data_IF_772276379008
#
_entry.id   IF_772276379008
#
_cell.length_a   1.000
_cell.length_b   1.000
_cell.length_c   1.000
_cell.angle_alpha   90.00
_cell.angle_beta   90.00
_cell.angle_gamma   90.00
#
_symmetry.space_group_name_H-M   'P 1'
#
loop_
_entity.id
_entity.type
_entity.pdbx_description
1 polymer ?
#
# COMPACT_ATOMS: atom_id res chain seq x y z
N UNK A 1 4.95 11.35 -15.34
CA UNK A 1 5.24 10.45 -14.09
C UNK A 1 6.23 10.01 -13.12
N UNK A 2 6.16 10.11 -12.06
CA UNK A 2 7.46 9.51 -11.12
C UNK A 2 7.21 7.83 -11.44
N UNK A 3 8.64 7.45 -11.36
CA UNK A 3 8.73 5.75 -11.74
C UNK A 3 9.77 5.15 -11.26
N UNK A 4 9.95 4.15 -10.27
CA UNK A 4 11.24 3.53 -9.77
C UNK A 4 12.40 3.46 -10.74
N UNK A 5 13.86 3.01 -10.58
CA UNK A 5 14.76 2.36 -11.36
C UNK A 5 13.89 1.06 -12.24
N UNK A 6 14.41 1.38 -13.23
CA UNK A 6 14.25 0.56 -14.18
C UNK A 6 14.84 -0.83 -13.89
N UNK A 7 14.37 -2.01 -14.13
CA UNK A 7 14.74 -3.65 -13.90
C UNK A 7 15.66 -3.93 -15.18
N UNK A 8 15.81 -5.22 -15.66
CA UNK A 8 17.45 -5.14 -16.17
C UNK A 8 16.09 -5.54 -17.87
N UNK A 9 15.21 -6.26 -17.69
CA UNK A 9 14.16 -5.70 -18.83
C UNK A 9 13.61 -4.51 -19.17
N UNK A 10 14.65 -3.49 -18.42
CA UNK A 10 13.71 -2.12 -18.64
C UNK A 10 12.28 -1.65 -17.98
N UNK A 11 11.81 -2.29 -17.66
CA UNK A 11 10.68 -2.24 -16.45
C UNK A 11 10.66 -1.59 -15.40
N UNK A 12 9.62 -0.44 -14.71
CA UNK A 12 9.46 0.56 -13.42
C UNK A 12 8.42 0.23 -13.11
N UNK A 13 8.67 0.32 -11.41
CA UNK A 13 7.30 0.16 -10.82
C UNK A 13 6.73 1.90 -11.09
N UNK A 14 5.56 2.10 -10.40
CA UNK A 14 4.74 2.79 -10.50
C UNK A 14 4.84 3.93 -9.24
N UNK A 15 5.75 3.12 -8.51
CA UNK A 15 5.81 3.86 -7.30
C UNK A 15 4.88 4.06 -6.39
N UNK A 16 4.76 4.54 -5.51
CA UNK A 16 4.06 4.43 -4.13
C UNK A 16 2.51 4.99 -4.09
N UNK A 17 2.09 5.61 -5.60
CA UNK A 17 0.48 6.07 -5.74
C UNK A 17 -0.08 5.50 -7.23
N UNK A 18 -0.70 4.95 -6.81
CA UNK A 18 -1.06 3.64 -8.00
C UNK A 18 -3.04 4.24 -7.82
N UNK A 19 -3.10 5.60 -8.54
CA UNK A 19 -4.50 5.80 -8.57
C UNK A 19 -5.32 5.41 -10.02
N UNK A 20 -4.98 5.65 -11.28
CA UNK A 20 -5.70 5.39 -12.90
C UNK A 20 -4.47 5.85 -13.76
N UNK A 21 -2.70 5.22 -14.02
CA UNK A 21 -2.19 5.47 -14.34
C UNK A 21 -1.75 4.53 -15.56
N UNK A 22 -2.51 3.54 -15.85
CA UNK A 22 -3.28 2.60 -17.49
C UNK A 22 -3.96 3.78 -18.32
N UNK A 23 -5.16 4.24 -17.54
CA UNK A 23 -6.26 5.22 -18.05
C UNK A 23 -5.87 6.20 -18.09
N UNK A 24 -5.08 6.94 -17.43
CA UNK A 24 -4.37 8.06 -17.73
C UNK A 24 -3.26 8.12 -19.26
N UNK A 25 -2.24 6.96 -19.07
CA UNK A 25 -1.33 7.14 -20.02
C UNK A 25 -1.90 6.36 -21.70
N UNK A 26 -3.05 5.62 -22.16
CA UNK A 26 -3.92 5.19 -22.72
C UNK A 26 -4.61 6.70 -23.39
N UNK A 27 -5.24 7.34 -22.52
CA UNK A 27 -6.00 8.54 -22.84
C UNK A 27 -4.67 10.08 -23.28
N UNK A 28 -3.30 10.09 -22.56
CA UNK A 28 -2.74 11.12 -22.81
C UNK A 28 -1.98 11.03 -24.33
N UNK A 29 -1.72 12.89 -24.16
CA UNK A 29 -0.95 13.24 -25.86
C UNK A 29 0.32 12.78 -25.41
N UNK A 30 0.98 13.25 -24.32
CA UNK A 30 2.55 12.79 -24.21
C UNK A 30 2.54 12.27 -22.81
N UNK A 31 3.69 11.27 -22.21
CA UNK A 31 3.66 10.25 -21.62
C UNK A 31 5.14 10.47 -21.35
N UNK A 32 5.78 11.14 -20.14
CA UNK A 32 7.30 11.64 -19.37
C UNK A 32 7.16 10.75 -18.17
N UNK A 33 8.20 9.74 -18.61
CA UNK A 33 8.11 9.08 -17.03
C UNK A 33 10.01 10.18 -16.12
N UNK A 34 9.87 10.19 -15.54
CA UNK A 34 10.52 10.73 -14.37
C UNK A 34 11.20 9.58 -13.47
N UNK A 35 12.34 9.18 -13.57
CA UNK A 35 12.81 7.80 -12.82
C UNK A 35 13.73 8.65 -11.81
N UNK A 36 12.83 7.96 -10.74
CA UNK A 36 13.02 8.18 -9.20
C UNK A 36 13.43 7.13 -8.79
N UNK A 37 14.92 7.16 -8.17
CA UNK A 37 15.39 6.12 -7.49
C UNK A 37 14.76 5.96 -6.05
N UNK A 38 14.07 7.07 -5.15
CA UNK A 38 13.95 6.80 -4.03
C UNK A 38 12.61 5.91 -3.92
N UNK A 39 11.78 5.68 -5.15
CA UNK A 39 10.50 4.98 -5.27
C UNK A 39 10.91 3.45 -5.10
N UNK A 40 10.01 2.74 -4.16
CA UNK A 40 9.93 1.15 -4.58
C UNK A 40 9.95 0.76 -5.91
N UNK A 41 10.47 -0.37 -6.13
CA UNK A 41 10.47 -1.02 -6.97
C UNK A 41 9.36 -2.59 -7.19
N UNK A 42 7.64 -1.70 -6.99
CA UNK A 42 6.65 -2.18 -6.87
C UNK A 42 6.10 -3.11 -8.21
N UNK A 43 5.44 -4.14 -8.28
CA UNK A 43 5.37 -4.67 -9.93
C UNK A 43 4.08 -4.96 -9.92
N UNK A 44 3.11 -5.06 -8.83
CA UNK A 44 1.53 -5.75 -8.59
C UNK A 44 1.85 -7.39 -8.72
N UNK A 45 0.78 -8.06 -8.67
CA UNK A 45 0.61 -9.44 -8.98
C UNK A 45 0.74 -9.89 -10.10
N UNK A 46 -0.25 -9.34 -11.10
CA UNK A 46 -0.18 -9.59 -12.20
C UNK A 46 0.72 -8.30 -13.25
N UNK A 47 1.05 -7.21 -12.61
CA UNK A 47 2.24 -6.34 -13.45
C UNK A 47 1.25 -5.58 -13.96
N UNK A 48 0.14 -5.06 -13.33
CA UNK A 48 -0.41 -3.78 -13.22
C UNK A 48 -0.23 -2.44 -13.05
N UNK A 49 1.30 -2.85 -11.88
CA UNK A 49 2.15 -1.70 -11.28
C UNK A 49 3.47 -1.64 -12.31
N UNK A 50 3.19 -2.00 -13.14
CA UNK A 50 4.77 -2.35 -13.86
C UNK A 50 4.66 -1.64 -15.34
N UNK A 51 5.38 -0.78 -15.76
CA UNK A 51 5.79 -0.23 -17.00
C UNK A 51 6.72 -0.28 -17.61
N UNK A 52 7.00 -0.02 -19.23
CA UNK A 52 8.26 -0.56 -19.36
C UNK A 52 8.61 1.06 -19.70
N UNK A 53 10.10 1.27 -20.02
CA UNK A 53 10.71 3.24 -20.45
C UNK A 53 9.86 2.97 -21.84
N UNK A 54 9.57 1.88 -22.98
CA UNK A 54 9.59 2.31 -24.12
C UNK A 54 7.40 2.91 -24.45
N UNK A 55 6.54 2.68 -23.02
CA UNK A 55 5.55 3.15 -22.89
C UNK A 55 6.19 4.86 -22.71
N UNK A 56 6.71 5.21 -22.58
CA UNK A 56 6.77 7.17 -22.57
C UNK A 56 7.54 7.82 -23.52
N UNK A 57 7.01 8.88 -24.04
CA UNK A 57 7.54 9.69 -25.29
C UNK A 57 8.85 10.36 -24.81
N UNK A 58 9.69 10.25 -23.46
CA UNK A 58 10.40 11.07 -22.55
C UNK A 58 10.68 10.36 -21.66
N UNK A 59 12.08 10.72 -20.95
CA UNK A 59 12.51 9.62 -19.82
C UNK A 59 13.47 11.09 -19.26
N UNK A 60 13.19 11.30 -17.94
CA UNK A 60 13.91 12.65 -17.22
C UNK A 60 14.70 12.07 -16.01
N UNK A 61 15.73 12.27 -15.75
CA UNK A 61 16.90 11.29 -14.43
C UNK A 61 17.02 12.66 -13.89
N UNK A 62 16.99 12.61 -12.33
CA UNK A 62 17.51 13.88 -11.43
C UNK A 62 18.05 13.27 -10.67
N UNK A 63 18.15 14.48 -9.59
CA UNK A 63 18.61 13.96 -8.49
C UNK A 63 17.21 14.60 -7.09
N UNK A 64 16.94 13.33 -6.96
CA UNK A 64 15.26 13.46 -5.91
C UNK A 64 15.40 13.34 -4.16
N UNK A 65 14.86 14.39 -3.68
CA UNK A 65 14.36 14.40 -2.29
C UNK A 65 13.90 13.06 -1.61
N UNK A 66 14.24 12.93 -0.08
CA UNK A 66 13.56 11.43 0.07
C UNK A 66 12.36 11.73 -0.15
N UNK A 67 11.52 10.32 0.46
CA UNK A 67 9.54 10.66 0.20
C UNK A 67 9.20 11.03 1.23
N UNK A 68 8.23 11.58 0.76
CA UNK A 68 7.41 12.36 2.18
C UNK A 68 7.08 11.20 3.16
N UNK A 69 7.48 11.88 4.78
CA UNK A 69 7.73 10.61 6.13
C UNK A 69 6.09 11.52 6.42
N UNK A 70 5.56 10.69 7.10
CA UNK A 70 4.69 11.10 7.86
C UNK A 70 4.83 10.51 9.28
N UNK A 71 4.39 11.30 10.26
CA UNK A 71 4.53 10.95 11.57
C UNK A 71 2.92 11.28 12.17
N UNK A 72 2.67 10.49 13.36
CA UNK A 72 1.55 10.18 14.29
C UNK A 72 1.58 11.01 15.48
N UNK A 73 1.23 11.78 15.59
CA UNK A 73 0.93 12.36 16.93
C UNK A 73 0.90 11.04 18.25
N UNK A 74 1.00 11.25 19.65
CA UNK A 74 0.32 10.04 20.18
C UNK A 74 -1.10 10.33 20.25
N UNK A 75 -1.61 9.22 20.58
CA UNK A 75 -3.18 8.53 20.81
C UNK A 75 -3.31 9.21 21.86
N UNK A 76 -5.01 10.24 21.85
CA UNK A 76 -5.08 10.71 23.27
C UNK A 76 -5.81 9.65 23.93
N UNK A 77 -6.79 9.78 24.80
CA UNK A 77 -7.44 8.54 26.11
C UNK A 77 -8.95 8.86 25.34
N UNK A 78 -9.31 9.60 24.12
CA UNK A 78 -10.65 9.13 23.52
C UNK A 78 -10.02 7.95 22.45
N UNK A 79 -9.05 8.49 21.16
CA UNK A 79 -8.52 7.58 20.74
C UNK A 79 -8.53 6.34 20.90
N UNK A 80 -8.00 5.58 22.49
CA UNK A 80 -7.58 4.70 22.98
C UNK A 80 -8.99 4.15 23.17
N UNK A 81 -10.06 4.60 23.83
CA UNK A 81 -10.95 3.93 23.77
C UNK A 81 -12.09 3.75 22.98
N UNK A 82 -11.81 4.55 21.91
CA UNK A 82 -12.10 4.04 20.86
C UNK A 82 -11.67 2.66 20.28
N UNK A 83 -10.70 2.68 19.90
CA UNK A 83 -9.68 2.13 19.37
C UNK A 83 -9.74 0.88 20.16
N UNK A 84 -9.67 0.68 21.46
CA UNK A 84 -10.40 -0.80 22.33
C UNK A 84 -11.89 -0.94 22.02
N UNK A 85 -12.58 -0.50 21.77
CA UNK A 85 -14.55 -0.78 21.16
C UNK A 85 -14.34 -1.52 19.61
N UNK A 86 -13.01 -0.83 18.87
CA UNK A 86 -13.08 -1.46 17.42
C UNK A 86 -11.74 -2.86 17.33
N UNK A 87 -11.41 -3.28 18.08
CA UNK A 87 -10.77 -4.18 18.30
C UNK A 87 -11.45 -5.04 18.73
N UNK A 88 -12.59 -5.24 19.77
CA UNK A 88 -13.50 -6.45 20.12
C UNK A 88 -14.22 -6.52 19.13
N UNK A 89 -14.46 -5.75 18.21
CA UNK A 89 -15.43 -6.28 16.71
C UNK A 89 -14.73 -7.22 16.01
N UNK A 90 -13.85 -7.36 15.57
CA UNK A 90 -12.64 -7.53 14.84
C UNK A 90 -12.33 -9.23 14.96
N UNK A 91 -12.81 -9.94 13.92
CA UNK A 91 -12.18 -11.05 14.05
C UNK A 91 -11.28 -11.52 13.71
N UNK A 92 -10.82 -12.96 13.95
CA UNK A 92 -9.59 -13.65 13.23
C UNK A 92 -9.62 -13.64 11.61
N UNK A 93 -8.33 -13.41 11.06
CA UNK A 93 -9.16 -13.19 9.96
C UNK A 93 -9.81 -12.37 9.12
N UNK A 94 -10.04 -11.16 9.65
CA UNK A 94 -10.63 -10.06 8.96
C UNK A 94 -9.90 -9.71 7.78
N UNK A 95 -10.71 -9.25 7.01
CA UNK A 95 -9.66 -8.24 5.84
C UNK A 95 -9.96 -6.51 6.62
N UNK A 96 -8.91 -5.43 6.93
CA UNK A 96 -8.72 -4.38 7.17
C UNK A 96 -8.85 -3.61 6.11
N UNK A 97 -9.63 -2.19 6.16
CA UNK A 97 -9.11 -1.05 5.60
C UNK A 97 -8.47 -0.07 6.42
N UNK A 98 -7.93 0.30 6.71
CA UNK A 98 -7.29 1.33 7.74
C UNK A 98 -7.09 2.77 6.98
N UNK A 99 -7.77 4.06 7.84
CA UNK A 99 -7.56 5.56 7.53
C UNK A 99 -6.43 5.33 7.80
N UNK A 100 -5.80 6.94 7.42
CA UNK A 100 -4.80 7.21 8.45
C UNK A 100 -4.53 8.46 8.99
N UNK A 101 -4.19 8.34 10.47
CA UNK A 101 -4.86 8.99 11.80
C UNK A 101 -4.49 8.58 13.00
N UNK A 102 -5.02 8.78 14.15
CA UNK A 102 -4.11 8.92 15.65
C UNK A 102 -5.46 7.34 15.52
N UNK A 103 -6.76 7.22 15.32
CA UNK A 103 -7.13 6.14 15.85
C UNK A 103 -6.92 4.95 14.88
N UNK A 104 -6.76 4.86 13.45
CA UNK A 104 -6.30 3.66 12.77
C UNK A 104 -5.23 2.93 13.41
N UNK A 105 -3.99 4.05 13.54
CA UNK A 105 -2.83 3.29 13.82
C UNK A 105 -3.11 3.16 15.60
N UNK A 106 -4.02 3.50 16.40
CA UNK A 106 -4.07 3.30 17.56
C UNK A 106 -4.70 1.65 17.42
N UNK A 107 -5.57 1.43 16.55
CA UNK A 107 -6.40 0.18 16.76
C UNK A 107 -5.11 -1.04 15.93
N UNK A 108 -4.79 -0.35 14.83
CA UNK A 108 -3.20 -1.31 14.41
C UNK A 108 -2.60 -1.70 15.82
N UNK A 109 -1.68 -0.93 16.09
CA UNK A 109 -1.30 -1.28 17.94
C UNK A 109 -1.26 -2.10 18.67
N UNK A 110 -3.02 -2.16 18.70
CA UNK A 110 -3.63 -3.03 19.83
C UNK A 110 -4.02 -4.20 19.27
N UNK A 111 -4.44 -4.00 17.83
CA UNK A 111 -4.66 -5.83 17.06
C UNK A 111 -2.98 -6.42 17.27
N UNK A 112 -1.90 -5.25 16.81
CA UNK A 112 -0.53 -6.34 16.83
C UNK A 112 -0.52 -6.76 18.31
N UNK A 113 -0.84 -6.31 19.50
CA UNK A 113 -0.57 -6.68 20.81
C UNK A 113 -1.48 -7.62 21.46
N UNK A 114 -2.73 -7.93 20.42
CA UNK A 114 -3.59 -8.96 20.60
C UNK A 114 -3.61 -10.38 20.42
N UNK A 115 -4.42 -11.17 21.02
CA UNK A 115 -4.27 -12.71 20.29
C UNK A 115 -4.57 -12.96 18.92
N UNK A 116 -5.37 -11.51 18.19
CA UNK A 116 -5.86 -12.06 16.82
C UNK A 116 -5.31 -12.21 15.73
N UNK A 117 -5.58 -12.78 14.92
CA UNK A 117 -4.18 -13.72 14.04
C UNK A 117 -5.13 -13.49 12.87
N UNK A 118 -3.88 -14.27 11.71
CA UNK A 118 -4.41 -14.23 10.50
C UNK A 118 -5.05 -12.91 9.77
N UNK A 119 -4.94 -12.05 10.13
CA UNK A 119 -5.48 -10.32 9.27
C UNK A 119 -4.90 -10.14 7.82
N UNK A 120 -5.73 -9.68 7.24
CA UNK A 120 -5.54 -9.08 5.73
C UNK A 120 -5.55 -7.93 5.67
N UNK A 121 -5.07 -7.25 4.83
CA UNK A 121 -4.98 -5.82 3.80
C UNK A 121 -5.90 -5.58 2.58
N UNK A 122 -6.95 -4.88 2.68
CA UNK A 122 -7.10 -4.37 1.20
C UNK A 122 -7.74 -2.75 1.71
N UNK A 123 -6.77 -1.87 1.10
CA UNK A 123 -6.79 -0.51 1.94
C UNK A 123 -6.79 0.43 0.69
N UNK A 124 -7.19 1.68 0.57
CA UNK A 124 -6.87 2.72 0.17
C UNK A 124 -5.66 3.06 0.27
N UNK A 125 -5.06 3.30 1.93
CA UNK A 125 -3.41 3.67 2.04
C UNK A 125 -2.79 2.36 2.74
N UNK A 126 -1.83 2.30 2.48
CA UNK A 126 -1.19 1.16 3.26
C UNK A 126 -0.23 2.53 4.37
N UNK A 127 0.40 2.59 5.09
CA UNK A 127 0.26 2.61 6.56
C UNK A 127 1.59 2.41 7.70
N UNK A 128 2.35 2.64 8.02
CA UNK A 128 2.92 2.11 9.26
C UNK A 128 1.84 1.47 10.51
N UNK A 129 0.33 1.50 10.38
CA UNK A 129 -0.23 1.00 10.91
C UNK A 129 -0.32 -0.91 10.28
N UNK A 130 0.15 -0.76 8.91
CA UNK A 130 -0.25 -2.42 8.45
C UNK A 130 1.51 -2.74 8.96
N UNK A 131 2.73 -2.04 9.24
CA UNK A 131 3.33 -2.34 9.08
C UNK A 131 3.74 -3.17 10.52
N UNK A 132 3.03 -2.15 11.60
CA UNK A 132 3.03 -2.98 12.91
C UNK A 132 2.59 -4.29 12.92
N UNK A 133 1.20 -4.35 12.43
CA UNK A 133 1.05 -5.89 12.24
C UNK A 133 1.71 -6.91 11.69
N UNK A 134 2.58 -6.22 10.59
CA UNK A 134 3.14 -6.94 9.89
C UNK A 134 4.54 -8.02 11.02
N UNK A 135 5.09 -6.63 11.31
CA UNK A 135 6.00 -7.10 12.59
C UNK A 135 5.88 -8.16 13.70
N UNK A 136 4.47 -7.73 13.96
CA UNK A 136 3.80 -8.65 14.99
C UNK A 136 3.26 -9.95 14.87
N UNK A 137 3.52 -10.36 13.02
CA UNK A 137 3.29 -11.64 12.74
C UNK A 137 1.68 -11.70 12.69
N UNK A 138 0.61 -10.59 12.39
CA UNK A 138 -0.54 -10.52 12.47
C UNK A 138 -1.39 -10.60 11.41
N UNK A 139 -0.73 -10.06 10.26
CA UNK A 139 -0.57 -9.36 9.05
C UNK A 139 -0.32 -10.47 8.16
N UNK A 140 -0.83 -11.60 7.80
CA UNK A 140 -0.88 -12.62 6.62
C UNK A 140 -1.52 -13.13 5.27
N UNK A 141 -2.34 -12.20 5.45
CA UNK A 141 -3.04 -12.13 3.92
C UNK A 141 -4.10 -13.64 3.69
N UNK A 142 -3.45 -14.46 4.37
CA UNK A 142 -3.66 -16.13 4.04
C UNK A 142 -5.65 -16.39 4.05
N UNK A 143 -6.26 -15.35 4.46
CA UNK A 143 -7.57 -15.82 4.72
C UNK A 143 -8.59 -15.22 4.32
N UNK A 144 -8.06 -14.08 3.28
CA UNK A 144 -8.56 -13.10 2.01
C UNK A 144 -9.17 -14.30 0.78
N UNK A 145 -10.14 -13.98 0.58
CA UNK A 145 -11.36 -14.53 -0.24
C UNK A 145 -10.54 -13.94 -2.20
N UNK A 146 -10.30 -12.62 -2.07
CA UNK A 146 -9.55 -12.30 -3.06
C UNK A 146 -7.94 -11.95 -2.82
N UNK A 147 -7.20 -12.07 -3.81
CA UNK A 147 -5.84 -11.19 -3.13
C UNK A 147 -5.13 -12.26 -2.21
N UNK A 148 -5.37 -13.48 -2.25
CA UNK A 148 -4.68 -13.97 -1.03
C UNK A 148 -3.12 -13.78 -1.05
N UNK A 149 -2.99 -13.87 -0.18
CA UNK A 149 -1.30 -13.62 0.39
C UNK A 149 -1.04 -12.43 0.16
N UNK A 150 -1.78 -11.88 -0.48
CA UNK A 150 -0.86 -9.94 -0.56
C UNK A 150 -1.99 -9.02 -0.17
N UNK A 151 -1.11 -7.93 0.04
CA UNK A 151 -1.65 -6.52 0.76
C UNK A 151 -2.07 -5.72 -0.23
N UNK A 152 -3.43 -5.66 -0.32
CA UNK A 152 -4.38 -4.62 -1.43
C UNK A 152 -4.26 -2.96 -1.26
N UNK A 153 -3.29 -2.03 -2.09
CA UNK A 153 -3.78 -0.85 -1.69
C UNK A 153 -3.62 -0.07 -3.36
N UNK A 154 -3.55 1.24 -3.22
CA UNK A 154 -3.44 2.14 -4.04
C UNK A 154 -2.36 3.41 -3.60
N UNK A 155 -2.53 3.75 -2.51
CA UNK A 155 -1.50 4.66 -1.89
C UNK A 155 -0.43 4.19 -1.02
N UNK A 156 0.75 4.29 -0.57
CA UNK A 156 1.20 4.36 0.45
C UNK A 156 1.67 5.33 1.12
N UNK A 157 1.71 5.83 2.28
CA UNK A 157 1.70 7.00 3.02
C UNK A 157 2.41 6.82 4.43
N UNK A 158 3.70 6.86 4.86
CA UNK A 158 4.03 6.03 6.08
C UNK A 158 5.75 7.39 6.60
N UNK A 159 6.48 6.27 7.27
CA UNK A 159 8.26 6.18 7.66
C UNK A 159 8.91 5.80 6.44
N UNK A 160 10.44 6.32 6.64
CA UNK A 160 10.80 5.21 6.26
C UNK A 160 11.04 4.01 5.69
N UNK A 161 10.69 3.63 7.14
CA UNK A 161 10.66 1.98 7.56
C UNK A 161 9.66 1.12 6.55
N UNK A 162 8.26 1.85 6.55
CA UNK A 162 7.35 1.51 5.40
C UNK A 162 7.75 1.45 3.64
N UNK A 163 8.64 2.27 3.83
CA UNK A 163 9.01 2.47 2.11
C UNK A 163 10.14 1.17 2.33
N UNK A 164 11.32 1.40 2.96
CA UNK A 164 11.99 0.17 3.00
C UNK A 164 11.44 -1.40 3.14
N UNK A 165 10.03 -1.11 3.90
CA UNK A 165 9.75 -2.61 3.85
C UNK A 165 8.83 -2.86 2.22
N UNK A 166 8.09 -2.00 2.13
CA UNK A 166 7.74 -2.23 0.23
C UNK A 166 9.14 -2.66 -0.73
N UNK A 167 10.12 -1.54 -0.64
CA UNK A 167 11.11 -2.47 -1.36
C UNK A 167 11.89 -3.41 -1.43
N UNK A 168 11.85 -4.28 -0.36
CA UNK A 168 12.53 -5.15 0.43
C UNK A 168 11.51 -6.63 0.12
N UNK A 169 9.95 -6.47 0.69
CA UNK A 169 9.62 -7.74 0.04
C UNK A 169 8.57 -7.30 -0.66
N UNK A 170 9.01 -6.98 -2.23
CA UNK A 170 7.98 -6.30 -3.21
C UNK A 170 6.59 -7.29 -3.59
N UNK A 171 7.28 -8.74 -3.54
CA UNK A 171 6.50 -9.86 -3.68
C UNK A 171 4.98 -10.22 -2.86
N UNK A 172 4.86 -9.42 -2.00
CA UNK A 172 3.90 -9.23 -0.17
C UNK A 172 2.63 -8.29 -0.75
N UNK A 173 2.65 -7.23 -2.00
CA UNK A 173 1.95 -5.84 -2.04
C UNK A 173 1.24 -6.70 -3.34
N UNK A 174 0.18 -6.00 -3.75
CA UNK A 174 -0.61 -5.81 -4.84
C UNK A 174 -0.85 -4.61 -4.87
N UNK A 175 0.15 -3.45 -5.62
CA UNK A 175 -0.57 -2.12 -5.66
C UNK A 175 -1.46 -2.16 -7.02
N UNK A 176 -3.07 -1.71 -6.69
CA UNK A 176 -3.72 -1.90 -7.76
C UNK A 176 -4.25 -0.46 -7.73
N UNK A 177 -5.25 -0.14 -9.11
CA UNK A 177 -5.76 1.05 -9.31
C UNK A 177 -6.73 1.22 -8.58
N UNK A 178 -7.46 2.82 -8.52
CA UNK A 178 -8.20 3.14 -7.44
C UNK A 178 -9.64 2.23 -7.79
N UNK A 179 -10.29 1.76 -9.39
CA UNK A 179 -11.07 1.52 -9.32
C UNK A 179 -11.33 -0.49 -8.80
N UNK A 180 -9.58 -0.77 -8.84
CA UNK A 180 -9.87 -1.95 -8.02
C UNK A 180 -10.05 -1.95 -6.56
N UNK A 181 -9.00 -0.88 -5.66
CA UNK A 181 -8.80 -1.36 -4.59
C UNK A 181 -10.23 -0.06 -3.93
N UNK A 182 -11.03 0.40 -4.38
CA UNK A 182 -12.26 1.27 -3.95
C UNK A 182 -13.81 0.77 -4.31
N UNK A 183 -13.70 -0.44 -5.28
CA UNK A 183 -14.78 -1.15 -5.91
C UNK A 183 -15.93 -2.03 -4.76
N UNK A 184 -17.00 -0.96 -4.81
CA UNK A 184 -18.19 -1.64 -3.84
C UNK A 184 -17.96 -3.35 -4.15
N UNK A 185 -17.63 -3.54 -5.24
CA UNK A 185 -17.92 -4.96 -5.39
C UNK A 185 -17.02 -6.02 -5.04
N UNK A 186 -15.82 -5.30 -5.20
CA UNK A 186 -14.51 -6.16 -4.55
C UNK A 186 -14.47 -5.76 -3.05
N UNK A 187 -14.71 -4.45 -2.24
CA UNK A 187 -15.00 -4.94 -1.13
C UNK A 187 -16.04 -5.77 -0.35
N UNK A 188 -17.05 -6.20 -1.06
CA UNK A 188 -17.92 -6.54 -0.88
C UNK A 188 -17.59 -8.29 -0.77
N UNK A 189 -16.87 -8.63 -1.79
CA UNK A 189 -16.20 -9.89 -1.99
C UNK A 189 -15.50 -10.26 -0.14
N UNK A 190 -14.97 -9.30 0.13
CA UNK A 190 -14.36 -9.35 1.20
C UNK A 190 -14.75 -9.77 2.51
N UNK A 191 -14.73 -10.71 3.66
CA UNK A 191 -15.15 -10.98 4.81
C UNK A 191 -14.35 -10.50 6.21
#
# INVERSE_FOLDING_TARGET
>A
VPVSRPDADGCCGLGISNYAWRTIFENARTVIFEINERLPRLQGVDGSHRVHLSEADFIVEGEHEPLPIRTYRDPSAVDIEIAKRVVEEIPDGAVLSLGVGGVPFTVANMLAQSDKTDLGCHTGTISDAFLALYKAGKLTNKKKEIDNGYSTWNLAMGSQELYDWLDNEPQLFHPADVDYVHSPYRIGEMK
#
